data_IF_857307692881
#
_entry.id   IF_857307692881
#
_cell.length_a   1.000
_cell.length_b   1.000
_cell.length_c   1.000
_cell.angle_alpha   90.00
_cell.angle_beta   90.00
_cell.angle_gamma   90.00
#
_symmetry.space_group_name_H-M   'P 1'
#
loop_
_entity.id
_entity.type
_entity.pdbx_description
1 polymer ?
#
# COMPACT_ATOMS: atom_id res chain seq x y z
N UNK A 1 -30.19 9.71 22.78
CA UNK A 1 -28.98 8.96 22.60
C UNK A 1 -28.03 9.23 24.23
N UNK A 2 -27.75 8.83 25.10
CA UNK A 2 -26.46 9.15 26.03
C UNK A 2 -25.31 8.10 25.16
N UNK A 3 -24.36 8.60 25.11
CA UNK A 3 -23.36 8.38 24.20
C UNK A 3 -22.43 7.21 25.87
N UNK A 4 -22.17 5.98 25.50
CA UNK A 4 -21.73 5.26 26.74
C UNK A 4 -20.20 5.20 26.36
N UNK A 5 -19.38 5.88 27.17
CA UNK A 5 -17.98 5.69 26.77
C UNK A 5 -17.45 5.07 27.89
N UNK A 6 -18.05 4.67 28.74
CA UNK A 6 -17.03 3.26 29.90
C UNK A 6 -17.06 2.09 28.81
N UNK A 7 -17.99 1.37 28.05
CA UNK A 7 -17.64 0.87 27.11
C UNK A 7 -16.26 0.73 26.15
N UNK A 8 -16.31 1.84 25.62
CA UNK A 8 -15.33 1.99 24.53
C UNK A 8 -13.68 2.07 25.60
N UNK A 9 -14.30 2.75 27.07
CA UNK A 9 -12.43 2.82 28.03
C UNK A 9 -12.11 1.51 28.10
N UNK A 10 -13.13 0.74 28.71
CA UNK A 10 -12.90 -0.99 29.10
C UNK A 10 -12.62 -1.35 27.65
N UNK A 11 -13.15 -1.41 26.66
CA UNK A 11 -12.08 -1.85 25.27
C UNK A 11 -11.29 -1.69 25.07
N UNK A 12 -10.95 -0.56 25.36
CA UNK A 12 -9.54 0.19 24.73
C UNK A 12 -8.25 -0.54 23.87
N UNK A 13 -8.42 -1.55 25.08
CA UNK A 13 -7.26 -2.54 25.00
C UNK A 13 -6.82 -3.21 23.06
N UNK A 14 -8.29 -3.81 23.16
CA UNK A 14 -9.01 -4.18 22.08
C UNK A 14 -8.14 -3.65 20.91
N UNK A 15 -8.71 -2.08 20.64
CA UNK A 15 -8.29 -1.21 19.94
C UNK A 15 -6.86 -1.05 19.69
N UNK A 16 -6.14 -0.71 20.33
CA UNK A 16 -5.03 -0.77 20.56
C UNK A 16 -3.92 -1.85 20.08
N UNK A 17 -4.47 -3.18 20.40
CA UNK A 17 -4.27 -4.22 19.61
C UNK A 17 -4.21 -4.49 18.22
N UNK A 18 -6.05 -4.03 17.90
CA UNK A 18 -6.12 -3.78 16.84
C UNK A 18 -5.31 -2.82 15.50
N UNK A 19 -4.80 -1.48 16.30
CA UNK A 19 -3.36 -0.59 15.78
C UNK A 19 -2.26 -1.49 15.45
N UNK A 20 -2.06 -2.43 15.86
CA UNK A 20 -0.72 -3.59 16.22
C UNK A 20 -1.41 -4.09 14.77
N UNK A 21 -2.00 -5.01 14.73
CA UNK A 21 -2.40 -5.80 13.81
C UNK A 21 -2.67 -5.12 12.25
N UNK A 22 -3.47 -3.66 12.05
CA UNK A 22 -3.22 -2.56 10.97
C UNK A 22 -2.16 -2.18 10.42
N UNK A 23 -1.09 -1.99 11.34
CA UNK A 23 0.21 -1.44 11.28
C UNK A 23 1.01 -2.86 10.72
N UNK A 24 1.20 -4.23 11.17
CA UNK A 24 1.66 -5.17 10.71
C UNK A 24 1.09 -5.30 9.62
N UNK A 25 -0.11 -5.40 9.23
CA UNK A 25 -0.33 -5.63 7.36
C UNK A 25 0.12 -4.92 6.74
N UNK A 26 -0.22 -3.31 6.90
CA UNK A 26 0.38 -2.04 6.40
C UNK A 26 1.93 -2.55 5.73
N UNK A 27 2.69 -2.31 6.75
CA UNK A 27 4.13 -2.52 6.96
C UNK A 27 4.72 -3.71 6.18
N UNK A 28 4.26 -5.00 6.25
CA UNK A 28 4.32 -6.37 5.15
C UNK A 28 4.04 -6.04 3.79
N UNK A 29 2.46 -5.53 3.73
CA UNK A 29 1.90 -5.39 2.40
C UNK A 29 2.64 -4.08 1.78
N UNK A 30 3.01 -3.11 2.17
CA UNK A 30 3.89 -2.14 1.16
C UNK A 30 5.41 -3.03 1.00
N UNK A 31 6.19 -3.07 2.27
CA UNK A 31 7.40 -3.82 2.17
C UNK A 31 7.36 -4.70 0.41
N UNK A 32 6.68 -5.40 0.57
CA UNK A 32 6.00 -6.54 -0.76
C UNK A 32 5.95 -5.84 -2.28
N UNK A 33 4.76 -5.24 -1.84
CA UNK A 33 4.16 -4.38 -3.39
C UNK A 33 5.45 -3.58 -3.59
N UNK A 34 6.32 -2.60 -2.71
CA UNK A 34 7.36 -1.89 -3.27
C UNK A 34 8.59 -2.91 -3.68
N UNK A 35 8.40 -4.32 -3.49
CA UNK A 35 9.57 -5.15 -4.01
C UNK A 35 9.14 -5.34 -5.32
N UNK A 36 7.69 -5.48 -5.86
CA UNK A 36 6.94 -6.21 -6.61
C UNK A 36 6.80 -4.99 -7.98
N UNK A 37 6.93 -3.28 -7.16
CA UNK A 37 6.42 -2.24 -7.98
C UNK A 37 7.68 -2.35 -8.50
N UNK A 38 8.47 -2.30 -8.38
CA UNK A 38 10.22 -1.82 -8.68
C UNK A 38 10.22 -2.67 -10.13
N UNK A 39 10.31 -3.75 -10.50
CA UNK A 39 11.00 -4.03 -11.72
C UNK A 39 9.06 -3.72 -12.74
N UNK A 40 8.07 -4.35 -12.07
CA UNK A 40 7.08 -3.70 -13.02
C UNK A 40 7.09 -2.05 -13.00
N UNK A 41 7.36 -1.12 -12.55
CA UNK A 41 8.13 -0.08 -12.94
C UNK A 41 8.72 0.03 -14.16
N UNK A 42 9.66 -0.43 -13.64
CA UNK A 42 10.72 -0.84 -15.29
C UNK A 42 10.46 -1.09 -16.06
N UNK A 43 9.91 -2.33 -16.07
CA UNK A 43 9.08 -2.99 -17.72
C UNK A 43 7.87 -1.95 -18.10
N UNK A 44 6.94 -1.01 -17.20
CA UNK A 44 5.68 -0.41 -17.99
C UNK A 44 6.93 0.95 -18.73
N UNK A 45 8.16 1.38 -18.33
CA UNK A 45 8.89 2.22 -19.37
C UNK A 45 9.41 1.72 -20.51
N UNK A 46 9.24 0.73 -20.63
CA UNK A 46 10.31 -0.20 -21.75
C UNK A 46 10.08 0.41 -23.05
N UNK A 47 10.83 0.49 -24.02
CA UNK A 47 9.70 0.47 -25.28
C UNK A 47 9.99 -0.76 -26.14
N UNK A 48 10.05 -2.13 -25.60
CA UNK A 48 9.75 -3.06 -25.99
C UNK A 48 8.75 -3.75 -25.57
N UNK A 49 7.54 -3.48 -26.49
CA UNK A 49 6.12 -4.21 -26.31
C UNK A 49 6.15 -5.36 -25.56
N UNK A 50 6.60 -6.36 -25.39
CA UNK A 50 6.97 -7.35 -25.21
C UNK A 50 6.89 -8.06 -23.74
N UNK A 51 8.07 -6.62 -23.18
CA UNK A 51 8.87 -6.32 -21.72
C UNK A 51 6.97 -5.48 -21.00
N UNK A 52 6.03 -4.55 -21.92
CA UNK A 52 5.56 -3.37 -21.66
C UNK A 52 4.30 -4.38 -21.49
N UNK A 53 3.50 -4.96 -21.78
CA UNK A 53 2.15 -5.36 -22.23
C UNK A 53 1.99 -6.74 -21.07
N UNK A 54 2.67 -7.64 -20.38
CA UNK A 54 2.44 -8.06 -19.45
C UNK A 54 2.34 -7.12 -18.23
N UNK A 55 3.26 -6.20 -17.82
CA UNK A 55 3.10 -5.05 -16.70
C UNK A 55 2.02 -3.93 -17.17
N UNK A 56 1.82 -3.90 -18.43
CA UNK A 56 0.77 -2.87 -18.60
C UNK A 56 -0.94 -3.68 -18.16
N UNK A 57 -0.64 -4.81 -18.60
CA UNK A 57 -2.06 -5.51 -18.26
C UNK A 57 -2.08 -5.88 -16.75
N UNK A 58 -1.36 -6.43 -16.38
CA UNK A 58 -0.92 -6.71 -14.32
C UNK A 58 -2.10 -5.41 -13.77
N UNK A 59 -0.62 -4.25 -14.11
CA UNK A 59 -1.20 -2.71 -13.26
C UNK A 59 -2.62 -2.76 -13.62
N UNK A 60 -3.30 -2.81 -15.30
CA UNK A 60 -4.56 -2.23 -15.80
C UNK A 60 -5.80 -3.53 -15.26
N UNK A 61 -5.35 -4.62 -14.95
CA UNK A 61 -6.39 -5.29 -14.31
C UNK A 61 -6.33 -5.04 -12.75
N UNK A 62 -5.68 -4.95 -12.38
CA UNK A 62 -5.02 -5.29 -10.55
C UNK A 62 -6.30 -3.73 -9.82
N UNK A 63 -5.40 -2.74 -10.72
CA UNK A 63 -5.93 -1.26 -10.61
C UNK A 63 -7.77 -1.21 -10.87
N UNK A 64 -8.21 -1.51 -12.44
CA UNK A 64 -9.15 -2.34 -12.61
C UNK A 64 -9.99 -2.65 -11.67
N UNK A 65 -10.16 -3.64 -10.89
CA UNK A 65 -10.54 -4.92 -10.03
C UNK A 65 -10.63 -4.04 -8.35
N UNK A 66 -12.19 -4.32 -7.65
CA UNK A 66 -12.15 -3.58 -6.73
C UNK A 66 -11.07 -4.66 -5.43
N UNK A 67 -10.48 -3.68 -4.33
CA UNK A 67 -9.87 -4.59 -3.85
C UNK A 67 -10.58 -5.77 -2.67
N UNK A 68 -11.79 -5.61 -2.38
CA UNK A 68 -12.47 -6.56 -1.35
C UNK A 68 -12.66 -7.83 -2.72
N UNK A 69 -12.83 -7.90 -3.58
CA UNK A 69 -13.07 -8.56 -4.57
C UNK A 69 -11.83 -9.67 -4.75
N UNK A 70 -10.22 -8.85 -5.07
CA UNK A 70 -9.27 -9.27 -4.69
C UNK A 70 -9.12 -10.32 -4.01
N UNK A 71 -9.33 -9.21 -2.24
CA UNK A 71 -9.15 -10.11 -1.23
C UNK A 71 -9.87 -11.26 -1.10
N UNK A 72 -11.22 -11.63 -1.76
CA UNK A 72 -12.23 -13.04 -1.48
C UNK A 72 -11.93 -14.00 -2.38
N UNK A 73 -10.94 -13.46 -3.90
CA UNK A 73 -10.63 -14.61 -4.52
C UNK A 73 -9.78 -14.71 -4.01
N UNK A 74 -8.34 -14.13 -2.99
CA UNK A 74 -7.29 -14.99 -2.28
C UNK A 74 -7.83 -15.85 -1.06
N UNK A 75 -8.54 -15.41 -0.54
CA UNK A 75 -8.98 -15.97 0.71
C UNK A 75 -9.68 -16.91 0.60
N UNK A 76 -11.32 -17.00 -0.23
CA UNK A 76 -11.87 -17.70 -0.39
C UNK A 76 -11.85 -18.86 -1.78
N UNK A 77 -11.13 -18.26 -2.50
CA UNK A 77 -11.28 -19.06 -4.22
C UNK A 77 -9.82 -19.78 -4.21
N UNK A 78 -8.77 -19.44 -3.61
CA UNK A 78 -7.88 -20.54 -3.73
C UNK A 78 -7.91 -21.35 -2.67
N UNK A 79 -8.36 -21.26 -2.02
CA UNK A 79 -9.33 -22.52 -1.12
C UNK A 79 -9.87 -23.82 -1.78
N UNK A 80 -10.87 -23.35 -2.70
CA UNK A 80 -11.72 -24.19 -3.72
C UNK A 80 -11.23 -25.19 -4.31
N UNK A 81 -9.14 -24.70 -4.83
CA UNK A 81 -8.67 -25.74 -5.49
C UNK A 81 -8.06 -26.74 -4.83
N UNK A 82 -8.23 -27.86 -5.35
CA UNK A 82 -7.85 -29.29 -4.35
C UNK A 82 -5.96 -29.05 -4.33
N UNK A 83 -5.43 -28.66 -5.45
CA UNK A 83 -4.25 -28.84 -5.56
C UNK A 83 -3.97 -27.45 -4.67
N UNK A 84 -4.65 -26.76 -4.40
CA UNK A 84 -3.85 -25.63 -3.56
C UNK A 84 -4.08 -25.97 -2.28
N UNK A 85 -4.59 -26.61 -1.97
CA UNK A 85 -5.25 -27.44 -0.55
C UNK A 85 -4.05 -28.72 -0.10
N UNK A 86 -3.78 -29.44 -1.23
CA UNK A 86 -3.02 -30.72 -1.10
C UNK A 86 -1.22 -29.91 -1.28
N UNK A 87 -0.84 -28.93 -1.42
CA UNK A 87 0.36 -28.16 -1.90
C UNK A 87 0.73 -27.93 -0.44
N UNK A 88 2.47 -27.71 -0.86
CA UNK A 88 3.33 -27.53 0.58
C UNK A 88 3.15 -26.00 0.93
N UNK A 89 2.24 -24.96 0.24
CA UNK A 89 1.69 -23.68 0.19
C UNK A 89 0.93 -23.32 0.78
N UNK A 90 -0.23 -24.73 1.53
CA UNK A 90 -1.76 -24.58 2.04
C UNK A 90 -1.48 -23.48 3.29
N UNK A 91 -0.52 -24.29 4.20
CA UNK A 91 -0.15 -23.68 5.70
C UNK A 91 -0.26 -21.66 5.53
N UNK A 92 0.09 -21.38 4.48
CA UNK A 92 0.36 -19.40 4.37
C UNK A 92 -1.22 -19.42 3.48
N UNK A 93 -1.70 -20.12 2.70
CA UNK A 93 -2.90 -20.09 2.21
C UNK A 93 -4.02 -19.97 3.20
N UNK A 94 -3.91 -21.27 3.99
CA UNK A 94 -5.01 -21.20 5.34
C UNK A 94 -4.96 -19.82 6.30
N UNK A 95 -3.91 -18.92 6.42
CA UNK A 95 -3.89 -18.10 7.34
C UNK A 95 -4.21 -16.92 6.66
N UNK A 96 -5.87 -16.21 7.30
CA UNK A 96 -6.20 -15.21 6.71
C UNK A 96 -5.64 -13.80 6.59
N UNK A 97 -4.08 -13.32 7.61
CA UNK A 97 -3.16 -12.37 7.97
C UNK A 97 -2.27 -12.45 6.66
N UNK A 98 -1.96 -13.65 6.08
CA UNK A 98 -0.95 -13.92 4.72
C UNK A 98 -2.42 -13.60 3.52
N UNK A 99 -3.20 -14.63 3.99
CA UNK A 99 -4.23 -13.83 1.80
C UNK A 99 -4.26 -12.63 2.28
N UNK A 100 -4.37 -11.90 3.53
CA UNK A 100 -4.60 -10.30 3.55
C UNK A 100 -3.43 -9.55 2.99
N UNK A 101 -2.16 -9.66 3.45
CA UNK A 101 -0.83 -9.06 3.31
C UNK A 101 -0.87 -9.65 1.78
N UNK A 102 -0.82 -10.94 1.01
CA UNK A 102 -1.10 -11.01 -0.72
C UNK A 102 -1.50 -10.56 -1.39
N UNK A 103 -3.36 -10.77 -1.13
CA UNK A 103 -3.80 -9.56 -1.59
C UNK A 103 -3.56 -8.18 -1.31
N UNK A 104 -3.24 -7.73 -0.36
CA UNK A 104 -2.74 -5.88 -0.49
C UNK A 104 -1.74 -5.83 -0.60
N UNK A 105 -0.29 -6.56 -1.33
CA UNK A 105 1.20 -6.22 -1.13
C UNK A 105 0.54 -6.57 -3.29
N UNK A 106 -0.40 -7.21 -3.68
CA UNK A 106 -0.86 -7.40 -5.37
C UNK A 106 -1.36 -5.94 -5.60
N UNK A 107 -2.28 -5.51 -4.75
CA UNK A 107 -2.93 -4.24 -5.22
C UNK A 107 -1.80 -3.32 -4.98
N UNK A 108 -1.55 -2.74 -3.85
CA UNK A 108 -0.25 -1.57 -3.92
C UNK A 108 0.68 -2.05 -4.43
N UNK A 109 1.48 -3.26 -5.47
CA UNK A 109 2.40 -3.17 -6.27
C UNK A 109 1.72 -2.52 -7.90
N UNK A 110 0.72 -2.80 -7.95
CA UNK A 110 0.20 -1.84 -9.36
C UNK A 110 -0.15 -0.62 -9.52
N UNK A 111 -0.48 -0.30 -8.39
CA UNK A 111 -0.37 1.62 -8.01
C UNK A 111 0.99 1.93 -7.48
N UNK A 112 2.04 1.48 -6.82
CA UNK A 112 3.21 1.88 -6.89
C UNK A 112 3.96 1.65 -8.09
N UNK A 113 3.98 0.70 -9.18
CA UNK A 113 4.53 0.17 -10.46
C UNK A 113 3.86 1.56 -11.43
N UNK A 114 2.76 2.02 -11.38
CA UNK A 114 1.99 3.18 -12.18
C UNK A 114 3.07 4.56 -11.50
N UNK A 115 3.09 4.71 -10.03
CA UNK A 115 3.54 6.27 -9.43
C UNK A 115 5.12 6.30 -10.20
N UNK A 116 5.88 4.57 -9.82
CA UNK A 116 7.15 4.95 -10.58
C UNK A 116 7.52 5.40 -11.64
N UNK A 117 6.76 4.15 -12.81
CA UNK A 117 6.71 4.55 -14.21
C UNK A 117 6.42 5.87 -14.28
N UNK A 118 5.21 6.92 -13.91
CA UNK A 118 5.11 8.25 -14.39
C UNK A 118 6.24 8.97 -13.85
N UNK A 119 6.87 8.70 -12.62
CA UNK A 119 7.83 9.37 -12.34
C UNK A 119 9.36 9.71 -12.79
N UNK A 120 9.61 8.23 -13.35
CA UNK A 120 10.63 7.50 -14.86
C UNK A 120 10.05 8.87 -15.63
N UNK A 121 9.24 8.89 -16.68
CA UNK A 121 8.97 9.21 -17.32
C UNK A 121 8.63 10.78 -17.27
N UNK A 122 8.59 11.18 -16.49
CA UNK A 122 8.34 12.86 -15.62
C UNK A 122 10.06 13.64 -15.66
N UNK A 123 11.13 12.39 -16.06
CA UNK A 123 12.58 12.86 -15.65
C UNK A 123 12.98 13.76 -16.87
N UNK A 124 13.15 15.02 -16.54
CA UNK A 124 13.93 15.82 -17.65
C UNK A 124 14.76 15.41 -18.75
N UNK A 125 14.14 15.83 -20.04
CA UNK A 125 15.60 14.92 -21.13
C UNK A 125 16.90 15.53 -20.72
N UNK A 126 16.88 16.67 -20.39
CA UNK A 126 18.55 17.38 -19.97
C UNK A 126 19.31 16.89 -18.96
N UNK A 127 18.57 15.90 -18.03
CA UNK A 127 19.64 15.43 -17.20
C UNK A 127 20.16 13.78 -17.63
N UNK A 128 19.14 13.26 -18.65
CA UNK A 128 19.31 12.15 -19.72
C UNK A 128 20.97 12.32 -20.62
N UNK A 129 20.56 13.56 -21.49
CA UNK A 129 21.63 14.10 -22.27
C UNK A 129 22.71 14.42 -21.88
N UNK A 130 22.93 15.14 -20.60
CA UNK A 130 23.99 15.27 -20.21
C UNK A 130 24.42 14.38 -19.75
N UNK A 131 24.29 13.30 -18.66
CA UNK A 131 24.62 12.03 -18.35
C UNK A 131 24.98 11.54 -19.77
N UNK A 132 24.58 10.99 -20.43
CA UNK A 132 25.14 10.55 -21.55
C UNK A 132 26.16 11.24 -22.52
N UNK A 133 26.33 12.50 -22.32
CA UNK A 133 27.64 13.29 -23.19
C UNK A 133 28.60 12.97 -21.98
N UNK A 134 28.45 12.49 -20.43
CA UNK A 134 29.51 12.36 -19.94
C UNK A 134 29.93 10.79 -20.29
N UNK A 135 29.43 10.39 -21.26
CA UNK A 135 29.90 8.90 -21.55
C UNK A 135 29.36 7.46 -20.52
N UNK A 136 28.07 8.26 -19.77
CA UNK A 136 27.70 6.90 -19.07
C UNK A 136 27.03 6.25 -19.43
N UNK A 137 27.03 4.63 -18.93
CA UNK A 137 26.52 3.29 -19.60
C UNK A 137 25.18 3.01 -18.92
N UNK A 138 24.13 2.72 -19.92
CA UNK A 138 22.56 2.69 -19.86
C UNK A 138 22.45 2.41 -18.29
N UNK A 139 23.44 1.32 -17.59
CA UNK A 139 23.01 0.97 -16.55
C UNK A 139 23.40 1.86 -15.61
N UNK A 140 24.40 2.18 -15.30
CA UNK A 140 24.99 3.90 -14.89
C UNK A 140 24.10 4.64 -14.50
N UNK A 141 23.61 5.17 -15.80
CA UNK A 141 22.52 6.49 -16.08
C UNK A 141 21.14 5.74 -15.15
N UNK A 142 20.62 5.01 -15.09
CA UNK A 142 19.48 3.92 -14.49
C UNK A 142 19.77 4.45 -13.23
N UNK A 143 20.76 3.86 -12.32
CA UNK A 143 21.17 3.26 -10.94
C UNK A 143 21.34 4.56 -10.23
N UNK A 144 22.15 6.00 -10.82
CA UNK A 144 22.71 7.29 -10.44
C UNK A 144 21.93 8.10 -10.69
N UNK A 145 21.19 7.86 -11.63
CA UNK A 145 20.41 9.36 -11.58
C UNK A 145 18.67 8.83 -12.04
N UNK A 146 18.41 8.16 -13.19
CA UNK A 146 17.18 8.02 -13.01
C UNK A 146 16.45 7.82 -11.87
N UNK A 147 16.68 6.68 -11.49
CA UNK A 147 15.93 5.78 -10.15
C UNK A 147 15.70 6.88 -9.19
N UNK A 148 17.19 7.32 -8.58
CA UNK A 148 17.34 7.94 -7.41
C UNK A 148 15.93 9.41 -7.76
N UNK A 149 16.50 10.01 -8.51
CA UNK A 149 15.67 11.66 -8.97
C UNK A 149 14.14 10.60 -9.25
N UNK A 150 13.79 9.67 -9.79
CA UNK A 150 12.61 8.88 -10.07
C UNK A 150 11.74 8.93 -9.24
N UNK A 151 12.35 8.04 -7.72
CA UNK A 151 11.91 7.93 -6.45
C UNK A 151 11.63 9.00 -5.73
N UNK A 152 12.42 10.27 -5.79
CA UNK A 152 11.98 11.43 -4.92
C UNK A 152 10.76 12.38 -5.58
N UNK A 153 11.02 12.13 -6.90
CA UNK A 153 9.45 12.58 -7.73
C UNK A 153 8.34 11.82 -7.22
N UNK A 154 8.56 10.69 -7.12
CA UNK A 154 7.48 9.97 -6.91
C UNK A 154 7.16 10.07 -5.57
N UNK A 155 7.51 10.26 -4.56
CA UNK A 155 8.00 10.52 -3.03
C UNK A 155 6.01 11.18 -2.38
N UNK A 156 5.19 12.29 -3.38
CA UNK A 156 4.27 12.89 -2.80
C UNK A 156 3.26 11.92 -3.05
N UNK A 157 3.03 11.29 -4.23
CA UNK A 157 2.56 9.84 -4.71
C UNK A 157 1.85 8.89 -3.88
N UNK A 158 3.26 8.63 -3.63
CA UNK A 158 3.53 7.25 -2.94
C UNK A 158 2.99 7.82 -1.66
N UNK A 159 3.48 8.75 -1.15
CA UNK A 159 2.14 9.31 0.13
C UNK A 159 1.15 9.18 0.56
N UNK A 160 0.67 9.21 -1.02
CA UNK A 160 -0.91 9.08 -0.78
C UNK A 160 -1.28 7.70 -1.04
N UNK A 161 -0.84 6.84 -1.86
CA UNK A 161 -0.79 5.23 -1.97
C UNK A 161 -0.60 4.56 -0.73
N UNK A 162 0.45 5.02 0.67
CA UNK A 162 0.53 4.37 1.83
C UNK A 162 -0.47 4.99 2.28
N UNK A 163 -1.42 6.08 2.65
CA UNK A 163 -3.06 6.77 3.06
C UNK A 163 -3.46 5.91 2.46
N UNK A 164 -4.13 5.96 1.96
CA UNK A 164 -4.93 5.10 1.57
C UNK A 164 -4.66 3.54 1.29
N UNK A 165 -3.57 2.69 1.18
CA UNK A 165 -3.07 1.65 2.06
C UNK A 165 -3.87 1.51 3.03
N UNK A 166 -3.22 2.21 3.98
CA UNK A 166 -3.85 2.45 5.68
C UNK A 166 -5.34 2.30 5.68
N UNK A 167 -6.20 2.97 4.85
CA UNK A 167 -7.90 2.84 4.96
C UNK A 167 -8.52 1.60 4.42
N UNK A 168 -7.56 0.71 3.15
CA UNK A 168 -7.74 -0.44 2.68
C UNK A 168 -7.72 -1.33 3.53
N UNK A 169 -6.52 -1.26 4.66
CA UNK A 169 -6.17 -2.42 5.24
C UNK A 169 -7.91 -2.43 6.28
N UNK A 170 -8.43 -1.93 6.72
CA UNK A 170 -10.12 -1.90 7.03
C UNK A 170 -10.77 -3.02 6.48
N UNK A 171 -10.33 -3.75 5.26
CA UNK A 171 -11.21 -4.52 4.69
C UNK A 171 -10.35 -5.85 5.56
N UNK A 172 -9.36 -5.50 5.89
CA UNK A 172 -8.93 -7.22 6.63
C UNK A 172 -10.19 -7.45 7.53
N UNK A 173 -10.69 -6.65 8.40
CA UNK A 173 -11.52 -6.98 9.25
C UNK A 173 -12.99 -8.26 8.72
N UNK A 174 -12.98 -8.17 7.39
CA UNK A 174 -14.16 -9.25 6.55
C UNK A 174 -13.39 -10.47 6.73
N UNK A 175 -12.46 -10.64 6.72
CA UNK A 175 -12.06 -11.71 6.14
C UNK A 175 -11.58 -12.65 7.99
N UNK A 176 -12.05 -12.36 8.90
CA UNK A 176 -11.47 -12.19 10.51
C UNK A 176 -10.23 -11.98 10.62
N UNK A 177 -9.82 -11.02 10.83
CA UNK A 177 -8.60 -10.47 11.36
C UNK A 177 -9.02 -9.04 12.02
N UNK A 178 -8.53 -9.39 13.44
CA UNK A 178 -9.31 -8.10 14.19
C UNK A 178 -7.69 -6.63 14.12
N UNK A 179 -8.08 -6.17 13.11
CA UNK A 179 -7.65 -5.02 13.12
C UNK A 179 -8.31 -3.95 14.07
N UNK A 180 -8.20 -2.63 13.38
CA UNK A 180 -8.89 -1.87 14.36
C UNK A 180 -10.29 -1.76 13.74
N UNK A 181 -10.89 -1.91 12.91
CA UNK A 181 -12.19 -1.87 12.19
C UNK A 181 -12.82 -3.60 12.97
N UNK A 182 -11.96 -4.62 12.98
CA UNK A 182 -12.22 -5.88 13.28
C UNK A 182 -12.57 -5.40 14.81
N UNK A 183 -12.08 -4.80 15.69
CA UNK A 183 -12.09 -4.51 17.00
C UNK A 183 -13.54 -3.87 17.42
N UNK A 184 -13.60 -2.32 16.30
CA UNK A 184 -14.99 -2.09 16.47
C UNK A 184 -16.53 -2.80 16.33
N UNK A 185 -16.45 -3.65 15.60
CA UNK A 185 -17.27 -5.00 15.09
C UNK A 185 -17.29 -5.79 16.38
N UNK A 186 -16.63 -6.15 17.13
CA UNK A 186 -16.31 -6.74 17.87
C UNK A 186 -17.36 -6.12 19.21
N UNK A 187 -16.98 -4.52 19.76
CA UNK A 187 -17.39 -4.23 20.30
C UNK A 187 -18.78 -3.87 19.87
N UNK A 188 -19.34 -3.32 18.60
CA UNK A 188 -20.23 -3.14 18.28
C UNK A 188 -21.40 -4.35 18.04
N UNK A 189 -20.94 -5.59 18.01
CA UNK A 189 -21.63 -6.70 18.07
C UNK A 189 -22.00 -7.30 19.58
N UNK A 190 -21.28 -6.95 20.67
CA UNK A 190 -21.29 -7.78 21.74
C UNK A 190 -22.14 -6.33 23.10
N UNK A 191 -22.01 -5.30 22.76
CA UNK A 191 -22.32 -4.12 23.03
C UNK A 191 -23.88 -3.33 22.51
N UNK A 192 -23.89 -3.71 21.59
CA UNK A 192 -25.06 -3.00 20.54
C UNK A 192 -24.92 -1.30 20.74
N UNK A 193 -23.30 -1.00 20.37
CA UNK A 193 -23.29 0.51 20.35
C UNK A 193 -22.43 0.52 18.88
N UNK A 194 -23.19 0.70 17.88
CA UNK A 194 -22.31 0.67 16.59
C UNK A 194 -21.82 2.73 16.36
N UNK A 195 -22.40 3.28 16.22
CA UNK A 195 -22.08 4.62 16.76
C UNK A 195 -20.86 4.60 17.06
N UNK A 196 -20.87 4.28 18.60
CA UNK A 196 -19.49 4.79 19.72
C UNK A 196 -18.33 4.24 19.17
N UNK A 197 -18.66 2.52 18.89
CA UNK A 197 -18.11 1.58 18.65
C UNK A 197 -16.95 1.96 16.87
N UNK A 198 -17.52 2.71 16.09
CA UNK A 198 -16.98 2.60 14.82
C UNK A 198 -16.60 4.34 14.35
N UNK A 199 -17.08 5.49 15.37
CA UNK A 199 -16.50 6.66 15.39
C UNK A 199 -14.92 6.48 16.62
N UNK A 200 -14.72 5.35 17.35
CA UNK A 200 -13.78 4.71 17.70
C UNK A 200 -12.54 4.91 17.19
N UNK A 201 -13.25 3.74 16.04
CA UNK A 201 -11.77 2.78 15.14
C UNK A 201 -11.45 4.49 13.68
N UNK A 202 -12.53 5.05 13.37
CA UNK A 202 -12.31 6.00 12.90
C UNK A 202 -11.58 7.28 13.89
N UNK A 203 -11.41 7.64 14.51
CA UNK A 203 -10.44 8.37 15.81
C UNK A 203 -8.86 7.89 15.38
N UNK A 204 -9.27 6.75 15.46
CA UNK A 204 -7.73 5.67 15.43
C UNK A 204 -7.31 5.77 14.13
N UNK A 205 -7.88 5.48 12.82
CA UNK A 205 -7.42 5.64 11.87
C UNK A 205 -6.94 7.02 11.21
N UNK A 206 -7.88 7.98 11.95
CA UNK A 206 -7.44 9.51 11.76
C UNK A 206 -5.82 9.93 12.52
N UNK A 207 -5.73 9.61 13.59
CA UNK A 207 -4.82 9.57 14.29
C UNK A 207 -3.44 8.91 13.30
N UNK A 208 -3.43 7.86 13.17
CA UNK A 208 -2.41 7.13 11.94
C UNK A 208 -2.24 7.98 10.90
N UNK A 209 -3.72 8.33 10.14
CA UNK A 209 -3.51 9.29 9.00
C UNK A 209 -2.47 10.74 9.22
N UNK A 210 -2.83 11.25 10.48
CA UNK A 210 -2.07 12.53 10.64
C UNK A 210 -0.70 12.05 10.74
N UNK A 211 -0.43 11.37 11.42
CA UNK A 211 0.94 10.64 11.83
C UNK A 211 1.68 10.23 10.70
N UNK A 212 0.91 9.24 9.76
CA UNK A 212 1.74 8.97 8.31
C UNK A 212 2.18 10.95 7.08
N UNK A 213 1.54 11.62 7.34
CA UNK A 213 0.76 12.58 6.43
C UNK A 213 2.40 13.66 7.34
N UNK A 214 2.40 13.55 8.23
CA UNK A 214 3.54 14.38 9.17
C UNK A 214 4.65 13.47 8.67
N UNK A 215 4.78 12.81 8.73
CA UNK A 215 5.89 11.83 8.31
C UNK A 215 6.79 11.94 7.15
N UNK A 216 5.65 12.06 6.17
CA UNK A 216 6.00 12.22 4.83
C UNK A 216 6.38 13.33 4.19
N UNK A 217 5.39 14.39 4.58
CA UNK A 217 5.82 16.04 4.72
C UNK A 217 7.35 15.89 5.28
N UNK A 218 7.22 15.56 6.58
CA UNK A 218 9.28 15.74 6.74
C UNK A 218 10.19 15.47 6.09
N UNK A 219 9.95 13.86 5.39
CA UNK A 219 10.34 13.31 4.12
C UNK A 219 10.79 13.94 2.87
N UNK A 220 9.60 14.64 2.49
CA UNK A 220 9.17 15.29 1.35
C UNK A 220 10.00 16.79 1.49
N UNK A 221 9.90 17.73 2.65
CA UNK A 221 10.93 18.74 3.11
C UNK A 221 12.35 18.62 2.73
N UNK A 222 12.38 17.01 3.14
CA UNK A 222 14.28 17.29 3.24
C UNK A 222 14.66 16.45 2.02
N UNK A 223 13.75 15.55 1.13
CA UNK A 223 14.16 15.20 0.28
C UNK A 223 13.63 15.81 -1.50
N UNK A 224 12.69 17.20 -1.37
CA UNK A 224 12.76 18.09 -2.49
C UNK A 224 12.72 19.31 -1.95
N UNK A 225 13.84 19.44 -1.27
CA UNK A 225 14.06 20.71 -0.75
C UNK A 225 14.68 21.66 -1.99
N UNK A 226 15.15 20.90 -2.83
CA UNK A 226 15.65 21.26 -4.82
C UNK A 226 14.58 21.73 -5.39
N UNK A 227 13.78 21.31 -5.48
CA UNK A 227 12.11 21.51 -6.21
C UNK A 227 11.30 23.06 -5.55
N UNK A 228 11.66 23.22 -3.94
CA UNK A 228 11.17 24.54 -3.48
C UNK A 228 11.08 25.37 -4.21
N UNK A 229 10.03 26.53 -5.01
CA UNK A 229 10.58 27.26 -5.59
C UNK A 229 11.48 28.37 -5.07
N UNK A 230 12.28 28.84 -5.49
CA UNK A 230 13.18 30.07 -4.68
C UNK A 230 12.90 31.24 -4.59
N UNK A 231 12.60 31.41 -3.46
CA UNK A 231 11.84 32.51 -2.72
C UNK A 231 13.12 33.91 -3.06
N UNK A 232 12.05 34.57 -4.15
CA UNK A 232 12.21 35.98 -4.72
C UNK A 232 12.76 36.82 -3.45
#
# INVERSE_FOLDING_TARGET
>A
MIFDYTVIWENLPLYISGVGVTLKILLISLACGLALAIPLGLMRVSKSPLVNFPAWLYTYVIRGTPMLVQLFLIYYGLAQFEAVRESVLWPYFSSATLCACLAFAINTSAYSAEILAGSLKATPHGEIEAAKAMGMSRFKLYRRILLPSALRRALPQYSNEVIMMLHTTSLASIVTLIDITGAARTVSSQYYLPFEAFITAGLFYLCLTFILVRLFKLAERRWLAYLAPRKA
#
